data_IF_674155533843
#
_entry.id   IF_674155533843
#
_cell.length_a   1.000
_cell.length_b   1.000
_cell.length_c   1.000
_cell.angle_alpha   90.00
_cell.angle_beta   90.00
_cell.angle_gamma   90.00
#
_symmetry.space_group_name_H-M   'P 1'
#
loop_
_entity.id
_entity.type
_entity.pdbx_description
1 polymer ?
#
# COMPACT_ATOMS: atom_id res chain seq x y z
N UNK A 1 23.36 -8.82 23.19
CA UNK A 1 23.50 -8.47 22.34
C UNK A 1 22.60 -8.77 21.30
N UNK A 2 22.69 -9.96 20.64
CA UNK A 2 21.88 -10.72 19.73
C UNK A 2 20.28 -10.31 20.40
N UNK A 3 20.22 -10.20 21.76
CA UNK A 3 19.05 -10.64 21.65
C UNK A 3 17.97 -9.01 21.95
N UNK A 4 18.77 -7.91 21.90
CA UNK A 4 18.23 -6.78 21.26
C UNK A 4 17.70 -6.65 19.73
N UNK A 5 18.87 -7.41 19.11
CA UNK A 5 18.59 -7.18 17.50
C UNK A 5 17.09 -7.93 17.13
N UNK A 6 17.04 -9.27 17.82
CA UNK A 6 15.78 -10.35 17.67
C UNK A 6 14.49 -9.77 18.55
N UNK A 7 14.75 -8.80 19.43
CA UNK A 7 13.73 -8.30 20.14
C UNK A 7 12.45 -7.18 19.09
N UNK A 8 13.50 -6.91 18.20
CA UNK A 8 12.82 -5.61 17.18
C UNK A 8 13.29 -6.14 15.85
N UNK A 9 12.14 -6.51 15.14
CA UNK A 9 11.81 -6.64 13.73
C UNK A 9 11.83 -5.22 12.93
N UNK A 10 12.50 -5.58 12.08
CA UNK A 10 13.00 -4.23 11.00
C UNK A 10 13.05 -4.42 9.57
N UNK A 11 12.24 -3.87 8.61
CA UNK A 11 11.90 -4.18 6.94
C UNK A 11 12.20 -2.78 6.52
N UNK A 12 13.16 -2.81 5.55
CA UNK A 12 13.37 -1.70 5.02
C UNK A 12 13.39 -1.55 3.68
N UNK A 13 12.69 -0.58 2.71
CA UNK A 13 12.30 0.18 1.34
C UNK A 13 11.50 -1.11 0.75
N UNK A 14 10.48 -2.02 1.47
CA UNK A 14 9.79 -2.76 0.80
C UNK A 14 8.73 -2.45 -0.02
N UNK A 15 8.74 -2.75 -1.47
CA UNK A 15 7.67 -2.12 -2.16
C UNK A 15 6.12 -2.94 -1.89
N UNK A 16 5.28 -1.92 -1.64
CA UNK A 16 4.08 -1.90 -1.52
C UNK A 16 3.10 -1.30 -1.63
N UNK A 17 1.75 -1.72 -1.78
CA UNK A 17 0.55 -0.78 -1.75
C UNK A 17 -0.38 -0.40 -0.77
N UNK A 18 -1.11 0.51 -0.44
CA UNK A 18 -1.91 0.52 0.74
C UNK A 18 -2.95 0.03 -0.42
N UNK A 19 -3.70 -1.24 0.81
CA UNK A 19 -5.05 -1.43 0.49
C UNK A 19 -6.31 -0.55 1.21
N UNK A 20 -5.60 -0.05 2.47
CA UNK A 20 -7.30 0.21 3.07
C UNK A 20 -6.57 0.67 4.64
N UNK A 21 -7.03 2.10 5.22
CA UNK A 21 -6.83 2.84 6.42
C UNK A 21 -7.86 2.99 7.03
N UNK A 22 -7.39 3.06 8.24
CA UNK A 22 -8.49 3.51 9.49
C UNK A 22 -7.74 3.51 10.35
N UNK A 23 -8.47 4.71 10.88
CA UNK A 23 -8.44 5.58 11.99
C UNK A 23 -7.76 4.87 13.23
N UNK A 24 -6.92 5.40 13.73
CA UNK A 24 -6.41 4.63 15.34
C UNK A 24 -5.71 5.75 16.28
N UNK A 25 -6.92 5.75 17.55
CA UNK A 25 -6.16 7.11 18.14
C UNK A 25 -6.70 8.02 17.54
N UNK A 26 -6.23 9.23 18.25
CA UNK A 26 -6.70 10.39 17.81
C UNK A 26 -5.82 11.21 16.26
N UNK A 27 -4.46 10.66 16.76
CA UNK A 27 -3.58 11.35 15.34
C UNK A 27 -3.26 10.24 14.21
N UNK A 28 -3.05 8.90 14.29
CA UNK A 28 -2.53 7.88 13.88
C UNK A 28 -3.15 7.42 12.95
N UNK A 29 -2.80 6.51 11.90
CA UNK A 29 -3.84 5.11 11.34
C UNK A 29 -3.01 3.76 10.89
N UNK A 30 -3.63 3.16 11.22
CA UNK A 30 -3.38 1.66 10.47
C UNK A 30 -3.39 1.53 9.44
N UNK A 31 -2.74 1.08 8.88
CA UNK A 31 -2.70 1.11 6.96
C UNK A 31 -2.45 -0.28 6.82
N UNK A 32 -3.22 -0.86 6.13
CA UNK A 32 -3.32 -2.58 5.17
C UNK A 32 -2.18 -2.19 4.49
N UNK A 33 -1.24 -2.60 4.06
CA UNK A 33 -0.27 -2.78 3.30
C UNK A 33 -0.01 -4.18 2.43
N UNK A 34 0.17 -4.47 1.37
CA UNK A 34 0.37 -5.48 0.70
C UNK A 34 1.56 -5.18 -0.19
N UNK A 35 2.51 -6.05 0.58
CA UNK A 35 3.74 -6.15 0.43
C UNK A 35 4.39 -6.94 -0.53
N UNK A 36 5.43 -6.73 -1.64
CA UNK A 36 6.02 -7.91 -2.33
C UNK A 36 6.80 -9.08 -1.85
N UNK A 37 7.35 -8.96 -0.23
CA UNK A 37 7.83 -9.90 -0.07
C UNK A 37 7.30 -10.35 1.55
N UNK A 38 6.53 -9.75 2.08
CA UNK A 38 5.81 -10.39 3.19
C UNK A 38 4.19 -10.39 3.42
N UNK A 39 3.59 -10.06 1.94
CA UNK A 39 2.16 -10.39 1.86
C UNK A 39 1.48 -9.28 2.37
N UNK A 40 0.40 -9.27 2.94
CA UNK A 40 -0.36 -8.22 3.50
C UNK A 40 -0.33 -8.09 5.02
N UNK A 41 0.35 -6.93 5.64
CA UNK A 41 0.67 -6.50 6.91
C UNK A 41 -0.18 -4.95 7.45
N UNK A 42 -0.11 -4.88 8.32
CA UNK A 42 -0.78 -3.65 9.15
C UNK A 42 0.43 -3.17 9.85
N UNK A 43 0.59 -2.13 10.04
CA UNK A 43 1.59 -1.04 10.28
C UNK A 43 0.43 0.09 10.86
N UNK A 44 1.02 0.73 12.06
CA UNK A 44 0.79 2.24 12.59
C UNK A 44 1.31 3.13 12.00
N UNK A 45 0.77 4.53 11.83
CA UNK A 45 1.39 5.11 10.93
C UNK A 45 1.23 6.16 11.87
N UNK A 46 2.24 6.74 13.07
CA UNK A 46 2.01 7.22 13.88
C UNK A 46 1.74 8.90 13.90
N UNK A 47 1.03 10.63 13.99
CA UNK A 47 0.61 11.08 13.64
C UNK A 47 -0.03 11.25 12.09
N UNK A 48 0.14 10.08 11.30
CA UNK A 48 -0.57 10.47 10.22
C UNK A 48 -1.69 11.41 9.70
N UNK A 49 -2.43 12.18 10.67
CA UNK A 49 -3.61 12.48 10.74
C UNK A 49 -3.14 14.21 10.81
N UNK A 50 -2.20 14.55 11.40
CA UNK A 50 -1.74 15.25 11.43
C UNK A 50 -1.71 16.32 10.37
N UNK A 51 -1.91 17.57 10.38
CA UNK A 51 -1.51 18.66 8.83
C UNK A 51 -0.17 18.54 8.65
N UNK A 52 0.71 18.30 9.51
CA UNK A 52 2.10 18.51 9.18
C UNK A 52 2.83 17.36 9.21
N UNK A 53 2.15 15.71 8.69
CA UNK A 53 2.51 14.33 9.19
C UNK A 53 3.41 14.11 7.76
N UNK A 54 4.81 13.52 8.09
CA UNK A 54 5.51 13.14 7.15
C UNK A 54 4.78 12.50 5.81
N UNK A 55 4.09 11.64 6.50
CA UNK A 55 2.72 10.54 5.30
C UNK A 55 1.81 11.57 4.79
N UNK A 56 1.88 12.65 4.52
CA UNK A 56 0.88 13.65 4.54
C UNK A 56 0.97 13.14 2.70
N UNK A 57 -0.50 12.81 1.92
CA UNK A 57 -0.28 12.85 0.69
C UNK A 57 0.10 11.42 0.21
N UNK A 58 0.90 10.54 1.21
CA UNK A 58 1.25 9.45 0.97
C UNK A 58 0.79 7.70 0.64
N UNK A 59 -0.04 8.34 2.17
CA UNK A 59 -0.71 7.23 1.95
C UNK A 59 -2.39 6.54 1.31
N UNK A 60 -2.38 6.62 -0.01
CA UNK A 60 -3.42 6.55 -1.02
C UNK A 60 -2.79 5.39 -1.48
N UNK A 61 -3.91 4.06 -1.64
CA UNK A 61 -4.21 3.40 -2.58
C UNK A 61 -3.18 3.87 -4.27
N UNK A 62 -3.16 2.36 -4.59
CA UNK A 62 -2.87 2.26 -6.07
C UNK A 62 -1.41 3.65 -6.33
N UNK A 63 -0.66 3.53 -5.58
CA UNK A 63 0.43 3.97 -5.92
C UNK A 63 1.34 3.39 -4.98
N UNK A 64 2.25 2.69 -5.48
CA UNK A 64 3.45 2.28 -5.54
C UNK A 64 4.32 2.95 -4.49
N UNK A 65 4.46 2.60 -3.58
CA UNK A 65 5.52 2.75 -2.14
C UNK A 65 6.65 1.69 -2.42
N UNK A 66 7.51 2.35 -1.33
CA UNK A 66 8.97 1.79 -0.52
C UNK A 66 8.35 1.92 0.91
N UNK A 67 8.05 1.41 1.72
CA UNK A 67 7.61 1.25 2.79
C UNK A 67 8.97 0.19 3.45
N UNK A 68 9.49 1.49 5.30
CA UNK A 68 10.50 1.10 6.10
C UNK A 68 9.19 0.82 6.97
N UNK A 69 9.74 -0.13 8.46
CA UNK A 69 8.73 0.01 9.71
C UNK A 69 9.59 -1.27 10.02
N UNK A 70 9.26 -1.01 11.45
CA UNK A 70 10.04 -1.71 12.67
C UNK A 70 8.91 -2.05 13.63
N UNK A 71 9.34 -3.17 14.68
CA UNK A 71 8.37 -2.67 16.27
C UNK A 71 8.14 -4.13 16.12
N UNK A 72 7.75 -5.29 17.51
CA UNK A 72 7.12 -6.00 17.87
C UNK A 72 5.84 -6.18 18.10
N UNK A 73 5.55 -7.63 17.73
CA UNK A 73 4.00 -7.97 17.65
C UNK A 73 3.84 -7.91 16.51
N UNK A 74 2.55 -8.28 16.13
CA UNK A 74 2.02 -8.37 15.13
C UNK A 74 1.75 -7.27 14.06
N UNK A 75 1.01 -6.04 14.87
CA UNK A 75 0.90 -4.55 14.27
C UNK A 75 2.85 -3.68 14.36
N UNK A 76 3.42 -3.45 13.77
CA UNK A 76 4.42 -3.22 13.45
C UNK A 76 4.04 -1.49 13.35
N UNK A 77 5.00 -0.55 13.15
CA UNK A 77 5.30 0.85 13.17
C UNK A 77 6.10 1.15 11.98
N UNK A 78 5.10 2.14 11.21
CA UNK A 78 5.61 2.37 9.85
C UNK A 78 6.93 3.76 10.23
N UNK A 79 7.93 3.09 9.60
CA UNK A 79 8.94 4.13 10.15
C UNK A 79 9.30 5.49 8.91
N UNK A 80 9.16 5.00 7.38
CA UNK A 80 9.51 5.68 6.38
C UNK A 80 8.28 4.95 5.64
N UNK A 81 7.89 6.01 4.36
CA UNK A 81 7.35 5.77 3.72
C UNK A 81 7.97 6.85 2.05
N UNK A 82 8.34 6.48 0.80
CA UNK A 82 8.46 7.09 -0.05
C UNK A 82 7.67 6.54 -1.43
N UNK A 83 7.22 7.38 -2.40
CA UNK A 83 6.97 7.30 -3.77
C UNK A 83 8.16 6.80 -4.43
N UNK A 84 7.17 5.30 -4.79
CA UNK A 84 8.35 4.54 -6.11
C UNK A 84 7.91 4.51 -7.24
N UNK A 85 6.93 5.25 -7.79
CA UNK A 85 6.00 5.72 -9.15
C UNK A 85 4.64 6.03 -8.78
N UNK A 86 4.12 6.60 -9.90
CA UNK A 86 2.92 6.99 -9.86
C UNK A 86 2.15 5.84 -11.11
N UNK A 87 0.36 5.72 -10.71
CA UNK A 87 -0.13 4.99 -11.26
C UNK A 87 -1.14 6.19 -11.57
N UNK A 88 -1.58 6.55 -12.80
CA UNK A 88 -2.73 7.37 -13.01
C UNK A 88 -4.05 6.15 -12.70
N UNK A 89 -5.31 6.73 -12.02
CA UNK A 89 -6.42 6.01 -12.24
C UNK A 89 -7.57 7.52 -12.67
N UNK A 90 -8.31 7.05 -13.57
CA UNK A 90 -9.51 7.87 -13.81
C UNK A 90 -10.78 7.26 -13.12
N UNK A 91 -11.83 7.83 -12.83
CA UNK A 91 -12.81 7.47 -12.17
C UNK A 91 -13.70 5.97 -12.43
N UNK A 92 -13.28 5.85 -13.54
CA UNK A 92 -14.13 4.50 -14.30
C UNK A 92 -13.09 3.66 -13.92
N UNK A 93 -11.79 3.27 -13.54
CA UNK A 93 -11.25 2.24 -13.04
C UNK A 93 -11.35 2.05 -11.97
N UNK A 94 -11.02 3.10 -10.86
CA UNK A 94 -11.02 3.62 -9.32
C UNK A 94 -11.88 2.62 -8.90
N UNK A 95 -13.59 2.58 -8.98
CA UNK A 95 -14.23 1.31 -8.63
C UNK A 95 -13.67 -0.14 -8.72
N UNK A 96 -13.27 -0.28 -9.94
CA UNK A 96 -13.10 -1.58 -10.09
C UNK A 96 -11.48 -1.94 -9.45
N UNK A 97 -10.88 -0.95 -8.80
CA UNK A 97 -9.53 -1.08 -8.23
C UNK A 97 -9.82 -1.22 -6.95
N UNK A 98 -10.77 -0.31 -6.45
CA UNK A 98 -11.25 -0.14 -5.17
C UNK A 98 -11.76 -1.47 -5.06
N UNK A 99 -12.90 -2.18 -5.53
CA UNK A 99 -13.29 -3.63 -4.91
C UNK A 99 -12.21 -4.73 -5.00
N UNK A 100 -11.04 -4.65 -6.15
CA UNK A 100 -9.78 -5.64 -6.07
C UNK A 100 -9.37 -5.28 -4.70
N UNK A 101 -8.96 -4.14 -4.40
CA UNK A 101 -8.29 -3.80 -3.03
C UNK A 101 -9.23 -4.31 -2.02
N UNK A 102 -10.77 -4.86 -1.78
CA UNK A 102 -11.51 -4.55 -1.00
C UNK A 102 -11.38 -6.17 -0.78
N UNK A 103 -11.05 -7.13 -1.95
CA UNK A 103 -11.09 -8.56 -2.06
C UNK A 103 -9.52 -9.06 -1.43
N UNK A 104 -8.48 -8.13 -1.36
CA UNK A 104 -7.28 -8.16 -1.16
C UNK A 104 -7.25 -8.62 0.42
N UNK A 105 -8.25 -7.11 0.91
CA UNK A 105 -8.05 -7.01 2.40
C UNK A 105 -8.77 -8.41 3.07
N UNK A 106 -9.84 -9.02 2.03
CA UNK A 106 -10.84 -10.23 3.24
C UNK A 106 -9.96 -11.09 2.90
N UNK A 107 -9.59 -11.71 1.85
CA UNK A 107 -9.14 -12.52 1.53
C UNK A 107 -7.72 -13.36 1.63
N UNK A 108 -7.24 -11.96 1.93
CA UNK A 108 -5.35 -12.57 1.95
C UNK A 108 -5.16 -12.41 3.57
N UNK A 109 -4.61 -13.68 3.90
CA UNK A 109 -4.40 -14.20 5.56
C UNK A 109 -2.92 -12.98 5.48
N UNK A 110 -2.86 -12.26 6.81
CA UNK A 110 -1.65 -11.27 7.31
C UNK A 110 -0.38 -12.29 7.14
N UNK A 111 0.45 -11.20 7.07
CA UNK A 111 1.93 -12.13 6.98
C UNK A 111 2.41 -13.39 6.29
N UNK A 112 1.28 -13.87 4.94
CA UNK A 112 1.65 -14.61 4.45
C UNK A 112 2.32 -14.22 2.59
N UNK A 113 3.44 -14.43 2.49
CA UNK A 113 4.20 -13.81 1.04
C UNK A 113 3.11 -14.36 -0.19
N UNK A 114 2.84 -13.68 -0.60
CA UNK A 114 2.80 -13.57 -2.07
C UNK A 114 3.51 -13.01 -3.51
N UNK A 115 4.37 -13.29 -3.38
CA UNK A 115 5.10 -12.15 -4.59
C UNK A 115 4.63 -12.48 -5.76
N UNK A 116 3.62 -13.59 -6.29
CA UNK A 116 3.29 -13.68 -7.83
C UNK A 116 2.15 -13.06 -7.74
N UNK A 117 1.26 -12.78 -6.18
CA UNK A 117 0.27 -12.23 -6.42
C UNK A 117 0.22 -10.45 -6.53
N UNK A 118 1.46 -10.35 -5.88
CA UNK A 118 2.02 -8.95 -6.08
C UNK A 118 2.11 -8.49 -7.13
N UNK A 119 2.86 -9.25 -8.28
CA UNK A 119 3.39 -8.83 -9.45
C UNK A 119 1.66 -9.02 -10.43
N UNK A 120 1.15 -9.96 -9.92
CA UNK A 120 -0.43 -9.65 -10.89
C UNK A 120 -1.18 -8.44 -10.50
N UNK A 121 -1.10 -8.11 -8.87
CA UNK A 121 -1.63 -6.52 -8.87
C UNK A 121 -1.05 -5.58 -9.28
N UNK A 122 0.35 -5.48 -9.41
CA UNK A 122 0.58 -3.94 -9.43
C UNK A 122 0.94 -4.08 -11.19
N UNK A 123 0.45 -5.39 -12.06
CA UNK A 123 0.58 -5.42 -13.31
C UNK A 123 -1.03 -4.71 -13.95
N UNK A 124 -1.99 -5.31 -13.18
CA UNK A 124 -3.01 -5.29 -13.76
C UNK A 124 -3.81 -3.42 -13.43
N UNK A 125 -3.14 -3.06 -12.16
CA UNK A 125 -3.09 -1.97 -12.13
C UNK A 125 -2.72 -1.09 -12.87
N UNK A 126 -1.23 -1.16 -13.48
CA UNK A 126 -0.93 -0.55 -14.67
C UNK A 126 -1.37 -1.08 -16.18
N UNK A 127 -2.26 -1.69 -16.20
CA UNK A 127 -3.11 -2.14 -17.33
C UNK A 127 -4.55 -1.48 -17.50
N UNK A 128 -4.84 -1.27 -15.82
CA UNK A 128 -6.41 -0.51 -16.05
C UNK A 128 -5.76 1.18 -16.36
N UNK A 129 -4.72 1.77 -15.76
CA UNK A 129 -3.89 3.35 -16.16
C UNK A 129 -3.98 3.02 -17.76
N UNK A 130 -3.58 2.04 -18.32
CA UNK A 130 -2.62 2.32 -19.83
C UNK A 130 -4.67 2.22 -20.43
N UNK A 131 -5.44 1.23 -20.28
CA UNK A 131 -6.44 1.32 -20.77
C UNK A 131 -7.01 2.55 -20.62
N UNK A 132 -7.29 3.54 -19.62
CA UNK A 132 -7.94 4.86 -19.57
C UNK A 132 -6.99 5.72 -20.73
N UNK A 133 -5.63 5.58 -20.64
CA UNK A 133 -5.51 6.64 -21.93
C UNK A 133 -5.42 6.14 -23.03
N UNK A 134 -5.81 4.97 -23.65
CA UNK A 134 -5.83 4.39 -24.73
C UNK A 134 -7.07 4.54 -24.81
N UNK A 135 -7.87 4.71 -24.32
CA UNK A 135 -9.27 4.57 -24.63
C UNK A 135 -9.81 6.28 -24.89
N UNK A 136 -9.00 7.04 -24.36
CA UNK A 136 -9.71 8.58 -24.32
C UNK A 136 -8.99 8.75 -25.91
N UNK A 137 -7.76 8.27 -26.31
CA UNK A 137 -8.02 8.83 -28.09
C UNK A 137 -8.94 8.77 -28.93
N UNK A 138 -9.38 6.91 -28.20
CA UNK A 138 -10.63 6.29 -29.12
C UNK A 138 -11.34 7.42 -29.23
N UNK A 139 -12.14 7.94 -28.41
CA UNK A 139 -13.01 8.69 -27.97
C UNK A 139 -13.15 9.81 -28.91
N UNK A 140 -12.04 10.67 -28.69
CA UNK A 140 -12.23 11.59 -29.71
C UNK A 140 -12.07 11.81 -30.81
N UNK A 141 -11.81 9.92 -31.56
CA UNK A 141 -11.70 9.68 -32.77
C UNK A 141 -13.27 9.32 -33.13
N UNK A 142 -14.04 9.04 -32.45
CA UNK A 142 -15.44 8.01 -32.70
C UNK A 142 -16.42 9.14 -32.63
#
# INVERSE_FOLDING_TARGET
MAEKGRSEYRVDQQPAFVLHTYPWRETSLIVEFFTRDYGRIPLVARGAKRPMSQYRGLLNPFCPLAVSYSGKGEVKNLTRCEWYGTIPMNEKVLMSAFYINELLVRLLPRGEPEPALFTIYYDTLKKLAVEKDYLVPLRYFE
#
